data_IF_013933566140
#
_entry.id   IF_013933566140
#
_cell.length_a   1.000
_cell.length_b   1.000
_cell.length_c   1.000
_cell.angle_alpha   90.00
_cell.angle_beta   90.00
_cell.angle_gamma   90.00
#
_symmetry.space_group_name_H-M   'P 1'
#
loop_
_entity.id
_entity.type
_entity.pdbx_description
1 polymer ?
#
# COMPACT_ATOMS: atom_id res chain seq x y z
N UNK A 1 3.20 1.08 5.70
CA UNK A 1 1.13 0.86 6.08
C UNK A 1 0.98 0.70 7.35
N UNK A 2 0.04 0.79 7.42
CA UNK A 2 -0.84 0.90 8.89
C UNK A 2 -2.19 -0.21 8.45
N UNK A 3 -2.37 -0.89 9.96
CA UNK A 3 -3.77 -1.13 10.32
C UNK A 3 -5.26 -0.51 9.68
N UNK A 4 -6.12 -0.77 9.85
CA UNK A 4 -7.62 -0.09 9.41
C UNK A 4 -7.32 1.37 8.12
N UNK A 5 -6.09 1.01 7.48
CA UNK A 5 -5.90 2.16 6.24
C UNK A 5 -7.26 2.81 5.48
N UNK A 6 -7.56 4.22 6.41
CA UNK A 6 -8.58 4.98 5.27
C UNK A 6 -8.68 4.62 4.31
N UNK A 7 -7.72 5.10 3.54
CA UNK A 7 -7.49 5.13 1.84
C UNK A 7 -7.74 3.94 1.12
N UNK A 8 -7.18 2.82 1.60
CA UNK A 8 -7.37 1.21 1.08
C UNK A 8 -8.49 0.82 1.71
N UNK A 9 -8.79 1.14 2.55
CA UNK A 9 -10.47 0.77 2.59
C UNK A 9 -11.66 1.52 1.78
N UNK A 10 -10.98 2.52 1.51
CA UNK A 10 -12.47 3.57 0.58
C UNK A 10 -12.20 3.12 -0.85
N UNK A 11 -10.90 2.53 -0.82
CA UNK A 11 -10.47 2.06 -2.40
C UNK A 11 -11.04 0.07 -2.70
N UNK A 12 -10.91 0.15 -1.93
CA UNK A 12 -12.06 -1.30 -1.59
C UNK A 12 -12.81 -1.63 -2.38
N UNK A 13 -13.75 -0.68 -0.80
CA UNK A 13 -15.04 0.18 -1.14
C UNK A 13 -15.79 0.45 -2.16
N UNK A 14 -14.77 1.16 -2.99
CA UNK A 14 -15.23 1.18 -4.05
C UNK A 14 -15.32 0.84 -5.69
N UNK A 15 -14.08 -0.78 -5.36
CA UNK A 15 -14.05 -1.20 -6.59
C UNK A 15 -15.61 -2.49 -6.07
N UNK A 16 -15.98 -2.68 -5.17
CA UNK A 16 -17.41 -3.28 -4.67
C UNK A 16 -18.64 -2.86 -5.02
N UNK A 17 -18.59 -1.08 -4.98
CA UNK A 17 -20.31 -0.47 -5.75
C UNK A 17 -20.22 -0.81 -6.94
N UNK A 18 -21.55 -1.34 -7.28
CA UNK A 18 -21.65 -0.82 -8.95
C UNK A 18 -21.20 -0.01 -9.43
N UNK A 19 -20.89 0.40 -11.02
CA UNK A 19 -20.45 1.11 -11.66
C UNK A 19 -21.26 3.07 -11.29
N UNK A 20 -20.18 3.74 -11.21
CA UNK A 20 -20.75 4.87 -10.07
C UNK A 20 -22.01 5.59 -10.19
N UNK A 21 -22.87 5.17 -9.09
CA UNK A 21 -23.71 6.30 -8.77
C UNK A 21 -22.64 7.52 -8.18
N UNK A 22 -23.25 8.58 -8.60
CA UNK A 22 -22.66 10.12 -8.36
C UNK A 22 -22.41 9.79 -6.49
N UNK A 23 -20.78 10.26 -6.50
CA UNK A 23 -20.10 9.56 -5.05
C UNK A 23 -21.08 10.18 -3.91
N UNK A 24 -22.20 9.28 -2.83
CA UNK A 24 -22.24 9.14 -1.96
C UNK A 24 -20.84 9.21 -1.10
N UNK A 25 -20.07 10.37 -1.00
CA UNK A 25 -19.17 10.82 -0.41
C UNK A 25 -17.90 11.24 -1.08
N UNK A 26 -18.30 12.81 -0.58
CA UNK A 26 -17.46 13.93 -1.00
C UNK A 26 -16.99 14.03 -2.56
N UNK A 27 -17.77 13.59 -3.56
CA UNK A 27 -17.42 13.58 -4.99
C UNK A 27 -18.50 14.32 -5.45
N UNK A 28 -19.07 15.17 -4.98
CA UNK A 28 -20.76 16.04 -5.32
C UNK A 28 -19.65 17.31 -5.45
N UNK A 29 -18.74 17.90 -4.72
CA UNK A 29 -17.66 18.65 -5.18
C UNK A 29 -16.75 18.88 -5.85
N UNK A 30 -17.21 18.76 -7.04
CA UNK A 30 -16.45 18.23 -8.26
C UNK A 30 -15.73 19.41 -9.29
N UNK A 31 -15.07 20.62 -8.19
CA UNK A 31 -14.19 21.60 -8.79
C UNK A 31 -13.01 21.27 -7.77
N UNK A 32 -11.93 20.80 -8.71
CA UNK A 32 -10.47 20.73 -6.87
C UNK A 32 -10.18 19.05 -6.36
N UNK A 33 -10.87 17.99 -6.83
CA UNK A 33 -10.46 16.59 -5.98
C UNK A 33 -8.97 16.11 -6.83
N UNK A 34 -8.93 15.73 -5.88
CA UNK A 34 -7.31 14.67 -6.45
C UNK A 34 -7.25 13.48 -5.81
N UNK A 35 -8.52 13.25 -5.05
CA UNK A 35 -8.88 12.01 -4.54
C UNK A 35 -9.10 10.69 -5.74
N UNK A 36 -9.76 10.83 -6.88
CA UNK A 36 -9.57 9.43 -7.38
C UNK A 36 -8.15 9.54 -7.90
N UNK A 37 -6.97 10.30 -8.32
CA UNK A 37 -6.13 9.77 -8.37
C UNK A 37 -5.55 9.16 -7.45
N UNK A 38 -5.91 8.82 -6.00
CA UNK A 38 -5.50 8.21 -5.23
C UNK A 38 -5.98 6.58 -5.25
N UNK A 39 -7.23 6.71 -5.33
CA UNK A 39 -7.99 5.54 -5.64
C UNK A 39 -6.96 4.87 -7.22
N UNK A 40 -7.00 5.43 -7.58
CA UNK A 40 -6.49 5.19 -9.21
C UNK A 40 -5.06 4.04 -8.57
N UNK A 41 -3.88 5.14 -7.94
CA UNK A 41 -2.62 4.21 -7.45
C UNK A 41 -3.02 3.12 -6.39
N UNK A 42 -4.20 3.07 -5.90
CA UNK A 42 -4.22 2.05 -4.67
C UNK A 42 -4.74 0.92 -5.47
N UNK A 43 -5.57 0.82 -6.74
CA UNK A 43 -6.70 0.18 -7.25
C UNK A 43 -5.76 -1.33 -7.61
N UNK A 44 -4.62 -1.08 -8.18
CA UNK A 44 -3.79 -2.34 -8.61
C UNK A 44 -3.47 -3.32 -7.22
N UNK A 45 -3.62 -2.62 -5.88
CA UNK A 45 -3.32 -3.50 -4.59
C UNK A 45 -4.35 -4.06 -4.47
N UNK A 46 -5.33 -3.83 -4.28
CA UNK A 46 -7.10 -4.51 -4.17
C UNK A 46 -7.18 -5.56 -5.15
N UNK A 47 -6.71 -5.62 -6.11
CA UNK A 47 -6.38 -6.58 -7.51
C UNK A 47 -5.72 -8.01 -6.95
N UNK A 48 -4.53 -7.41 -6.71
CA UNK A 48 -3.39 -8.21 -6.01
C UNK A 48 -3.52 -9.26 -4.79
N UNK A 49 -3.96 -8.39 -3.78
CA UNK A 49 -4.73 -9.09 -2.77
C UNK A 49 -5.74 -9.88 -2.80
N UNK A 50 -6.59 -10.37 -4.13
CA UNK A 50 -7.63 -10.82 -4.26
C UNK A 50 -7.24 -12.63 -4.36
N UNK A 51 -7.85 -13.61 -3.02
CA UNK A 51 -7.71 -14.56 -3.14
C UNK A 51 -6.53 -14.98 -2.08
N UNK A 52 -5.95 -14.06 -1.58
CA UNK A 52 -4.79 -13.98 -0.16
C UNK A 52 -5.89 -14.49 0.52
N UNK A 53 -5.20 -15.08 2.10
CA UNK A 53 -6.13 -15.83 3.39
C UNK A 53 -5.72 -14.86 4.84
N UNK A 54 -6.61 -14.39 5.26
CA UNK A 54 -7.32 -13.53 6.45
C UNK A 54 -8.25 -12.76 6.10
N UNK A 55 -8.70 -11.46 7.02
CA UNK A 55 -9.12 -10.23 6.64
C UNK A 55 -8.48 -9.36 5.39
N UNK A 56 -9.72 -9.28 4.46
CA UNK A 56 -9.77 -9.04 2.87
C UNK A 56 -9.06 -7.65 3.19
N UNK A 57 -9.66 -6.62 3.97
CA UNK A 57 -9.28 -5.11 4.04
C UNK A 57 -7.29 -5.17 4.61
N UNK A 58 -7.06 -5.62 5.45
CA UNK A 58 -5.75 -6.58 6.08
C UNK A 58 -4.48 -7.65 4.73
N UNK A 59 -5.24 -7.75 3.89
CA UNK A 59 -4.48 -8.32 2.88
C UNK A 59 -4.11 -7.51 1.55
N UNK A 60 -5.12 -6.31 1.30
CA UNK A 60 -5.49 -4.97 0.51
C UNK A 60 -3.94 -4.24 1.16
N UNK A 61 -3.93 -4.14 2.63
CA UNK A 61 -2.90 -3.02 3.36
C UNK A 61 -1.50 -3.77 2.63
N UNK A 62 -1.45 -5.19 2.95
CA UNK A 62 0.06 -5.67 2.82
C UNK A 62 0.24 -5.77 1.21
N UNK A 63 -0.85 -5.67 0.91
CA UNK A 63 -0.37 -5.74 -1.31
C UNK A 63 -0.57 -4.33 -1.45
N UNK A 64 -0.73 -3.58 -0.82
CA UNK A 64 -0.76 -1.87 -0.77
C UNK A 64 0.48 -1.33 -0.74
N UNK A 65 1.27 -1.69 0.44
CA UNK A 65 2.65 -1.90 0.58
C UNK A 65 3.43 -2.28 -0.25
N UNK A 66 3.56 -3.71 -0.34
CA UNK A 66 3.89 -4.26 -1.97
C UNK A 66 4.22 -3.66 -2.60
N UNK A 67 2.89 -3.42 -3.62
CA UNK A 67 2.84 -2.19 -4.74
C UNK A 67 3.98 -0.95 -4.44
N UNK A 68 3.57 -0.06 -3.29
CA UNK A 68 4.59 1.03 -3.02
C UNK A 68 6.00 0.94 -3.15
N UNK A 69 6.12 -0.53 -2.00
CA UNK A 69 7.77 -0.98 -2.54
C UNK A 69 7.96 -1.08 -3.82
N UNK A 70 7.03 -1.82 -4.26
CA UNK A 70 7.79 -2.15 -5.71
C UNK A 70 8.23 -0.89 -6.85
N UNK A 71 7.23 0.36 -6.47
CA UNK A 71 6.99 1.25 -7.35
C UNK A 71 8.45 2.24 -6.79
N UNK A 72 8.99 2.11 -5.98
CA UNK A 72 9.97 2.76 -5.58
C UNK A 72 11.32 2.24 -6.47
N UNK A 73 11.58 1.41 -6.61
CA UNK A 73 12.58 0.50 -7.46
C UNK A 73 12.07 0.74 -9.25
N UNK A 74 10.75 0.56 -8.96
CA UNK A 74 10.38 0.90 -10.88
C UNK A 74 10.28 2.11 -11.51
N UNK A 75 10.44 3.20 -10.61
CA UNK A 75 9.88 4.17 -11.21
C UNK A 75 11.46 5.68 -10.57
N UNK A 76 12.64 4.71 -9.83
CA UNK A 76 13.83 5.74 -9.71
C UNK A 76 14.90 4.49 -10.49
N UNK A 77 15.60 5.35 -11.40
CA UNK A 77 17.26 4.65 -11.76
C UNK A 77 18.10 4.32 -10.60
N UNK A 78 18.41 5.89 -10.17
CA UNK A 78 18.77 6.10 -8.56
C UNK A 78 18.41 5.12 -7.88
N UNK A 79 17.24 4.91 -7.10
CA UNK A 79 16.95 3.94 -6.14
C UNK A 79 17.54 2.72 -6.44
N UNK A 80 17.22 1.87 -7.18
CA UNK A 80 17.35 0.49 -8.08
C UNK A 80 18.77 0.39 -7.94
N UNK A 81 19.59 1.57 -8.90
CA UNK A 81 21.33 1.37 -8.80
C UNK A 81 21.70 1.29 -7.14
N UNK A 82 21.13 2.15 -6.23
CA UNK A 82 21.79 1.90 -5.03
C UNK A 82 21.13 0.40 -4.50
N UNK A 83 20.20 -0.39 -4.70
CA UNK A 83 19.43 -1.30 -4.32
C UNK A 83 20.59 -2.28 -5.05
N UNK A 84 20.62 -2.55 -6.36
CA UNK A 84 21.99 -3.03 -6.57
C UNK A 84 22.75 -2.96 -6.51
N UNK A 85 23.64 -2.29 -6.26
CA UNK A 85 24.67 -2.08 -5.44
C UNK A 85 24.46 -2.49 -4.12
N UNK A 86 23.81 -3.00 -3.38
CA UNK A 86 24.08 -2.93 -1.93
C UNK A 86 23.93 -1.83 -1.17
N UNK A 87 23.82 -0.83 -1.55
CA UNK A 87 23.87 0.58 -0.31
C UNK A 87 22.71 1.18 0.20
N UNK A 88 21.54 0.75 -0.58
CA UNK A 88 20.39 0.73 0.35
C UNK A 88 19.73 -0.67 -0.09
N UNK A 89 18.32 -0.36 1.16
CA UNK A 89 17.53 -1.28 0.91
C UNK A 89 15.93 -0.84 1.22
N UNK A 90 15.22 -1.51 0.15
CA UNK A 90 13.83 -1.76 0.59
C UNK A 90 13.10 -2.55 1.47
N UNK A 91 12.02 -1.85 2.65
CA UNK A 91 11.55 -3.11 3.26
C UNK A 91 10.07 -2.67 3.48
N UNK A 92 9.21 -4.02 3.77
CA UNK A 92 7.83 -3.27 3.76
C UNK A 92 7.53 -4.00 5.31
N UNK A 93 6.63 -3.04 5.69
CA UNK A 93 6.12 -3.55 7.43
C UNK A 93 4.51 -2.50 6.69
N UNK A 94 3.94 -3.11 8.00
CA UNK A 94 3.20 -2.78 8.41
C UNK A 94 2.62 -2.51 10.02
N UNK A 95 2.38 -1.33 10.47
CA UNK A 95 1.94 -0.39 11.63
C UNK A 95 0.53 -1.31 12.05
N UNK A 96 0.83 -1.74 13.48
CA UNK A 96 -0.36 -2.02 14.61
C UNK A 96 -0.36 -0.76 15.48
N UNK A 97 -1.43 -0.18 15.16
CA UNK A 97 -2.27 1.13 15.74
C UNK A 97 -2.40 0.70 17.56
N UNK A 98 -3.04 -0.75 17.53
CA UNK A 98 -3.00 -1.23 18.80
C UNK A 98 -1.96 -1.65 19.78
N UNK A 99 -0.46 -1.86 19.08
CA UNK A 99 -0.08 -2.49 19.92
C UNK A 99 1.55 -1.29 19.83
N UNK A 100 1.65 -0.55 18.98
CA UNK A 100 2.62 0.04 18.30
C UNK A 100 3.77 -0.49 17.73
N UNK A 101 3.81 -1.64 17.15
CA UNK A 101 4.80 -2.81 16.59
C UNK A 101 4.72 -2.40 14.44
N UNK A 102 5.43 -2.72 14.01
CA UNK A 102 5.60 -2.67 12.98
C UNK A 102 5.82 -4.55 12.60
N UNK A 103 4.47 -4.73 12.15
CA UNK A 103 5.47 -6.52 11.28
C UNK A 103 5.68 -6.17 9.83
N UNK A 104 7.00 -6.91 9.82
CA UNK A 104 7.65 -6.58 8.85
C UNK A 104 7.08 -7.81 7.80
N UNK A 105 6.74 -7.44 6.17
CA UNK A 105 6.26 -8.19 5.29
C UNK A 105 7.72 -9.08 4.39
N UNK A 106 7.90 -10.27 3.93
CA UNK A 106 8.63 -10.85 4.41
C UNK A 106 8.77 -11.18 2.26
N UNK A 107 7.76 -10.66 1.52
CA UNK A 107 7.51 -10.54 0.55
C UNK A 107 8.31 -9.07 -0.28
N UNK A 108 8.62 -8.43 0.89
CA UNK A 108 9.76 -7.32 -0.20
C UNK A 108 11.06 -8.05 0.51
N UNK A 109 12.14 -7.64 -0.40
CA UNK A 109 12.93 -8.57 -0.41
C UNK A 109 13.85 -7.89 1.04
N UNK A 110 14.28 -8.61 2.02
CA UNK A 110 14.44 -8.26 2.94
C UNK A 110 15.94 -8.63 3.25
N UNK A 111 17.78 -7.65 2.54
CA UNK A 111 18.75 -7.93 2.16
C UNK A 111 19.32 -7.97 3.81
N UNK A 112 20.18 -8.96 4.77
CA UNK A 112 20.19 -9.12 6.28
C UNK A 112 20.98 -8.21 6.79
N UNK A 113 19.64 -7.64 7.74
CA UNK A 113 19.85 -7.41 8.81
C UNK A 113 20.23 -5.92 9.00
N UNK A 114 19.45 -4.81 9.26
CA UNK A 114 19.51 -3.71 10.38
C UNK A 114 18.76 -4.09 11.62
N UNK A 115 19.71 -4.38 12.67
CA UNK A 115 19.19 -4.30 13.82
C UNK A 115 19.26 -2.66 13.87
N UNK A 116 18.26 -1.99 14.65
CA UNK A 116 17.96 -1.30 15.36
C UNK A 116 18.61 -1.52 16.77
N UNK A 117 19.92 -0.97 16.84
CA UNK A 117 20.43 -1.22 18.45
C UNK A 117 19.72 -0.14 18.78
N UNK A 118 19.13 -0.04 19.89
CA UNK A 118 18.28 0.53 21.11
C UNK A 118 19.54 0.87 22.08
#
# INVERSE_FOLDING_TARGET
GHERCGAVKATLDATKAPAPAPAAGHAAEAHHSHIPALVKEIEPAIWAAKGRTGPELDACIESNVEHSAGQITSRSDIIRQFVADGKVQIVGGVYDLDTGRVNWLSSVPQSAYVRVRR
#
